data_IF_798577113725
#
_entry.id   IF_798577113725
#
_cell.length_a   1.000
_cell.length_b   1.000
_cell.length_c   1.000
_cell.angle_alpha   90.00
_cell.angle_beta   90.00
_cell.angle_gamma   90.00
#
_symmetry.space_group_name_H-M   'P 1'
#
loop_
_entity.id
_entity.type
_entity.pdbx_description
1 polymer ?
#
# COMPACT_ATOMS: atom_id res chain seq x y z
N UNK A 1 34.11 13.32 -17.13
CA UNK A 1 33.98 13.00 -15.79
C UNK A 1 32.86 14.52 -16.13
N UNK A 2 31.55 14.19 -16.14
CA UNK A 2 30.57 14.98 -16.24
C UNK A 2 29.39 14.43 -14.70
N UNK A 3 29.55 15.50 -13.86
CA UNK A 3 29.30 14.99 -12.57
C UNK A 3 27.59 16.01 -12.76
N UNK A 4 26.49 15.04 -12.71
CA UNK A 4 25.04 15.55 -13.48
C UNK A 4 24.35 14.87 -12.74
N UNK A 5 23.90 15.29 -11.37
CA UNK A 5 22.82 14.80 -10.70
C UNK A 5 22.75 13.22 -9.79
N UNK A 6 22.96 12.95 -9.00
CA UNK A 6 22.85 12.07 -8.01
C UNK A 6 22.09 13.02 -6.86
N UNK A 7 20.83 13.48 -7.20
CA UNK A 7 20.02 13.72 -6.35
C UNK A 7 18.95 12.97 -6.01
N UNK A 8 19.13 12.07 -4.70
CA UNK A 8 18.19 10.63 -4.28
C UNK A 8 17.24 10.04 -5.41
N UNK A 9 17.56 9.11 -5.81
CA UNK A 9 16.07 8.32 -6.65
C UNK A 9 15.28 8.52 -5.33
N UNK A 10 13.74 9.01 -5.62
CA UNK A 10 12.71 8.60 -4.83
C UNK A 10 12.60 7.18 -5.36
N UNK A 11 12.60 6.07 -4.65
CA UNK A 11 12.59 4.79 -4.81
C UNK A 11 11.77 3.88 -5.89
N UNK A 12 11.50 4.76 -6.60
CA UNK A 12 10.57 4.53 -8.06
C UNK A 12 9.10 3.73 -7.98
N UNK A 13 9.00 4.06 -6.62
CA UNK A 13 7.25 3.81 -6.21
C UNK A 13 6.57 5.04 -6.44
N UNK A 14 5.33 4.37 -7.24
CA UNK A 14 4.10 5.07 -7.39
C UNK A 14 3.74 5.72 -5.78
N UNK A 15 2.67 6.86 -5.56
CA UNK A 15 2.27 6.67 -4.16
C UNK A 15 1.37 5.91 -3.92
N UNK A 16 0.70 5.17 -4.24
CA UNK A 16 0.37 4.07 -4.20
C UNK A 16 0.73 2.81 -3.65
N UNK A 17 2.29 2.37 -4.38
CA UNK A 17 2.91 1.49 -4.07
C UNK A 17 3.69 2.11 -2.97
N UNK A 18 4.21 3.48 -2.41
CA UNK A 18 4.54 3.85 -0.69
C UNK A 18 3.78 3.31 0.03
N UNK A 19 2.27 3.45 0.12
CA UNK A 19 1.04 3.36 0.84
C UNK A 19 0.90 1.91 1.19
N UNK A 20 1.13 0.94 0.34
CA UNK A 20 0.95 -0.19 0.05
C UNK A 20 2.27 -1.36 0.95
N UNK A 21 3.54 -0.35 1.04
CA UNK A 21 4.70 -0.78 1.06
C UNK A 21 4.72 -0.60 2.26
N UNK A 22 4.09 1.23 3.05
CA UNK A 22 4.04 1.05 4.48
C UNK A 22 2.93 0.05 5.09
N UNK A 23 1.73 0.14 4.74
CA UNK A 23 0.80 -0.80 5.13
C UNK A 23 1.50 -1.93 5.22
N UNK A 24 2.21 -2.89 4.54
CA UNK A 24 3.03 -4.34 4.57
C UNK A 24 3.96 -4.39 5.62
N UNK A 25 4.75 -3.58 5.82
CA UNK A 25 5.50 -2.86 6.83
C UNK A 25 5.08 -3.15 8.17
N UNK A 26 4.32 -2.14 8.09
CA UNK A 26 3.70 -2.01 9.38
C UNK A 26 3.02 -3.23 9.69
N UNK A 27 2.17 -4.20 9.42
CA UNK A 27 1.39 -5.53 8.85
C UNK A 27 2.46 -6.28 9.58
N UNK A 28 3.55 -6.60 8.78
CA UNK A 28 4.64 -7.77 9.18
C UNK A 28 5.33 -7.18 10.54
N UNK A 29 5.90 -5.91 10.88
CA UNK A 29 6.07 -5.68 12.22
C UNK A 29 5.52 -5.58 13.08
N UNK A 30 3.76 -6.15 13.24
CA UNK A 30 3.00 -6.36 13.96
C UNK A 30 3.32 -7.98 14.45
N UNK A 31 3.14 -8.80 13.26
CA UNK A 31 3.07 -10.17 12.92
C UNK A 31 4.55 -10.48 13.84
N UNK A 32 5.59 -9.97 14.13
CA UNK A 32 6.77 -10.45 14.35
C UNK A 32 6.56 -10.31 15.70
N UNK A 33 6.19 -9.03 16.29
CA UNK A 33 6.32 -8.49 17.96
C UNK A 33 4.65 -9.84 18.33
N UNK A 34 4.15 -10.24 17.80
CA UNK A 34 3.46 -11.32 18.25
C UNK A 34 4.15 -12.28 18.39
N UNK A 35 4.81 -12.82 17.49
CA UNK A 35 5.40 -14.45 17.08
C UNK A 35 6.94 -14.21 18.13
N UNK A 36 7.80 -13.35 18.65
CA UNK A 36 8.97 -13.42 19.36
C UNK A 36 10.17 -12.98 18.42
N UNK A 37 9.65 -12.28 17.31
CA UNK A 37 10.36 -11.65 16.65
C UNK A 37 10.79 -12.94 15.17
N UNK A 38 10.13 -13.98 14.85
CA UNK A 38 10.19 -14.88 13.98
C UNK A 38 8.99 -15.37 13.42
N UNK A 39 8.99 -15.43 12.19
CA UNK A 39 7.50 -15.98 11.41
C UNK A 39 8.54 -17.03 10.97
N UNK A 40 7.45 -18.15 11.27
CA UNK A 40 8.23 -19.45 11.03
C UNK A 40 6.69 -20.02 10.00
N UNK A 41 7.51 -21.27 9.25
CA UNK A 41 6.48 -21.76 8.01
C UNK A 41 5.17 -21.92 8.44
N UNK A 42 4.87 -22.13 9.32
CA UNK A 42 3.21 -22.45 9.70
C UNK A 42 2.28 -21.40 10.53
N UNK A 43 3.22 -19.74 10.51
CA UNK A 43 2.62 -18.53 10.48
C UNK A 43 2.40 -18.34 8.96
N UNK A 44 3.01 -18.57 7.64
CA UNK A 44 2.66 -18.23 6.50
C UNK A 44 1.55 -17.87 6.54
N UNK A 45 0.52 -18.74 6.58
CA UNK A 45 -1.30 -18.83 6.19
C UNK A 45 -1.82 -17.62 6.41
N UNK A 46 -1.88 -17.64 8.03
CA UNK A 46 -2.01 -16.36 8.83
C UNK A 46 -1.19 -14.58 8.26
N UNK A 47 0.03 -14.96 8.13
CA UNK A 47 0.47 -13.85 8.10
C UNK A 47 0.03 -13.10 5.97
N UNK A 48 0.29 -13.70 5.47
CA UNK A 48 -0.20 -13.86 4.29
C UNK A 48 -2.00 -13.30 4.56
N UNK A 49 -2.56 -13.68 4.95
CA UNK A 49 -4.70 -13.52 5.22
C UNK A 49 -4.16 -12.29 5.90
N UNK A 50 -3.35 -11.56 6.91
CA UNK A 50 -3.81 -10.03 7.25
C UNK A 50 -3.35 -9.28 6.24
N UNK A 51 -1.84 -9.50 5.92
CA UNK A 51 -1.43 -8.67 4.42
C UNK A 51 -2.16 -8.54 3.40
N UNK A 52 -2.86 -9.20 3.29
CA UNK A 52 -3.82 -9.37 1.90
C UNK A 52 -5.04 -8.19 2.17
N UNK A 53 -5.87 -8.52 3.84
CA UNK A 53 -6.47 -7.44 4.30
C UNK A 53 -6.27 -5.88 3.89
N UNK A 54 -4.96 -5.87 4.48
CA UNK A 54 -4.38 -4.54 4.87
C UNK A 54 -4.00 -4.22 3.46
N UNK A 55 -3.36 -4.79 2.26
CA UNK A 55 -3.44 -4.05 1.11
C UNK A 55 -5.02 -4.14 0.52
N UNK A 56 -6.08 -4.75 0.78
CA UNK A 56 -7.43 -4.70 0.51
C UNK A 56 -7.89 -3.32 1.30
N UNK A 57 -7.36 -2.81 1.98
CA UNK A 57 -7.97 -1.74 2.75
C UNK A 57 -7.05 -0.76 2.07
N UNK A 58 -5.96 -0.50 1.85
CA UNK A 58 -5.28 0.56 1.01
C UNK A 58 -5.91 0.75 -0.18
N UNK A 59 -5.80 -0.24 -0.98
CA UNK A 59 -6.27 -0.05 -2.13
C UNK A 59 -7.86 0.56 -2.15
N UNK A 60 -8.81 0.19 -1.27
CA UNK A 60 -10.11 0.61 -1.15
C UNK A 60 -9.87 2.17 -0.96
N UNK A 61 -8.97 2.72 -0.12
CA UNK A 61 -8.86 4.36 0.31
C UNK A 61 -8.23 4.93 -0.61
N UNK A 62 -7.19 4.57 -1.73
CA UNK A 62 -7.30 4.77 -2.63
C UNK A 62 -7.99 5.05 -3.82
N UNK A 63 -9.09 4.41 -3.99
CA UNK A 63 -9.89 4.58 -5.54
C UNK A 63 -10.23 6.27 -4.71
N UNK A 64 -9.81 6.94 -5.59
CA UNK A 64 -10.38 8.19 -5.82
C UNK A 64 -12.40 7.73 -5.98
N UNK A 65 -12.85 9.08 -5.53
CA UNK A 65 -14.30 9.38 -4.96
C UNK A 65 -14.76 9.35 -6.47
N UNK A 66 -15.47 8.35 -7.33
CA UNK A 66 -16.30 8.43 -8.26
C UNK A 66 -16.83 9.90 -8.33
N UNK A 67 -16.40 10.67 -9.44
CA UNK A 67 -17.16 12.27 -9.65
C UNK A 67 -18.68 11.38 -9.80
N UNK A 68 -19.35 12.53 -8.63
CA UNK A 68 -20.93 12.73 -9.04
C UNK A 68 -21.35 12.36 -10.48
N UNK A 69 -22.40 11.66 -10.92
CA UNK A 69 -22.95 11.25 -12.25
C UNK A 69 -23.31 12.79 -12.96
N UNK A 70 -22.30 13.37 -13.95
CA UNK A 70 -22.75 14.48 -14.40
C UNK A 70 -24.56 14.90 -14.51
N UNK A 71 -24.94 15.52 -13.86
CA UNK A 71 -26.28 16.20 -14.19
C UNK A 71 -26.24 16.85 -15.72
N UNK A 72 -27.52 15.89 -16.09
CA UNK A 72 -27.90 16.19 -17.46
C UNK A 72 -28.27 17.19 -17.58
N UNK A 73 -28.02 18.20 -18.48
CA UNK A 73 -28.44 19.47 -18.27
C UNK A 73 -29.76 19.41 -18.99
N UNK A 74 -30.74 20.27 -18.22
CA UNK A 74 -32.33 20.01 -18.28
C UNK A 74 -32.68 20.56 -19.24
N UNK A 75 -32.69 20.48 -20.75
CA UNK A 75 -33.49 21.12 -21.88
C UNK A 75 -34.83 22.10 -21.24
N UNK A 76 -34.53 23.22 -22.04
CA UNK A 76 -35.33 24.10 -21.61
C UNK A 76 -36.78 23.95 -22.16
#
# INVERSE_FOLDING_TARGET
MSDAYVVGEPDGLSPLQVELRDAIARELHAQLGLRSERIELADVPEVAYQVTLRVGETLRRHRPLSAPPRSCPQDV
#
